data_IF_243423253573
#
_entry.id   IF_243423253573
#
_cell.length_a   1.000
_cell.length_b   1.000
_cell.length_c   1.000
_cell.angle_alpha   90.00
_cell.angle_beta   90.00
_cell.angle_gamma   90.00
#
_symmetry.space_group_name_H-M   'P 1'
#
loop_
_entity.id
_entity.type
_entity.pdbx_description
1 polymer ?
#
# COMPACT_ATOMS: atom_id res chain seq x y z
N UNK A 1 -17.66 -9.87 -1.54
CA UNK A 1 -17.64 -11.56 -1.43
C UNK A 1 -17.02 -12.53 -0.72
N UNK A 2 -15.62 -12.58 -0.74
CA UNK A 2 -14.41 -13.65 -0.09
C UNK A 2 -15.08 -13.30 1.38
N UNK A 3 -15.14 -12.74 1.78
CA UNK A 3 -15.67 -12.97 3.47
C UNK A 3 -16.85 -13.62 3.71
N UNK A 4 -17.88 -13.48 2.97
CA UNK A 4 -19.08 -13.69 3.02
C UNK A 4 -18.93 -15.34 2.81
N UNK A 5 -18.17 -15.43 1.48
CA UNK A 5 -17.39 -17.30 1.07
C UNK A 5 -16.68 -18.07 2.32
N UNK A 6 -15.87 -16.94 2.75
CA UNK A 6 -14.87 -17.19 3.95
C UNK A 6 -15.67 -18.22 5.32
N UNK A 7 -16.42 -17.45 5.52
CA UNK A 7 -17.86 -17.69 6.88
C UNK A 7 -18.60 -18.41 6.42
N UNK A 8 -19.08 -18.72 5.65
CA UNK A 8 -19.88 -20.29 5.15
C UNK A 8 -19.13 -21.22 5.06
N UNK A 9 -17.41 -21.46 4.83
CA UNK A 9 -16.63 -22.75 4.77
C UNK A 9 -15.75 -23.36 5.88
N UNK A 10 -16.74 -22.00 7.16
CA UNK A 10 -16.79 -22.27 8.68
C UNK A 10 -15.31 -21.50 9.23
N UNK A 11 -14.80 -20.92 8.61
CA UNK A 11 -13.55 -19.93 8.70
C UNK A 11 -13.63 -19.33 9.48
N UNK A 12 -14.67 -18.69 10.56
CA UNK A 12 -14.83 -18.41 12.00
C UNK A 12 -15.88 -17.30 11.36
N UNK A 13 -16.09 -16.07 12.38
CA UNK A 13 -17.02 -15.01 12.17
C UNK A 13 -16.34 -14.08 11.58
N UNK A 14 -17.06 -13.22 10.57
CA UNK A 14 -16.67 -12.17 9.42
C UNK A 14 -15.26 -11.61 9.72
N UNK A 15 -15.25 -10.95 11.10
CA UNK A 15 -13.86 -10.50 11.55
C UNK A 15 -13.03 -11.01 11.47
N UNK A 16 -13.03 -12.32 11.32
CA UNK A 16 -11.81 -13.38 11.64
C UNK A 16 -11.46 -14.00 10.27
N UNK A 17 -12.22 -13.72 9.53
CA UNK A 17 -12.40 -14.35 8.44
C UNK A 17 -11.45 -12.70 7.69
N UNK A 18 -11.67 -11.95 7.90
CA UNK A 18 -11.37 -10.64 7.30
C UNK A 18 -9.60 -10.86 7.85
N UNK A 19 -9.35 -10.60 8.81
CA UNK A 19 -8.13 -10.83 9.27
C UNK A 19 -7.34 -12.15 9.29
N UNK A 20 -7.84 -13.54 8.85
CA UNK A 20 -6.85 -14.17 8.39
C UNK A 20 -6.67 -14.30 6.72
N UNK A 21 -7.61 -13.86 5.92
CA UNK A 21 -7.28 -13.53 4.52
C UNK A 21 -6.27 -12.26 4.54
N UNK A 22 -6.16 -11.63 5.49
CA UNK A 22 -5.49 -10.20 5.50
C UNK A 22 -6.73 -9.38 4.26
N UNK A 23 -7.84 -9.02 4.52
CA UNK A 23 -8.65 -8.09 4.04
C UNK A 23 -9.20 -7.07 4.69
N UNK A 24 -8.52 -6.95 5.87
CA UNK A 24 -8.13 -5.62 6.63
C UNK A 24 -7.33 -4.75 5.56
N UNK A 25 -8.25 -3.35 5.11
CA UNK A 25 -7.10 -2.00 4.97
C UNK A 25 -6.68 -1.73 5.81
N UNK A 26 -4.96 -2.24 5.77
CA UNK A 26 -4.39 -1.24 6.63
C UNK A 26 -4.20 0.26 6.46
N UNK A 27 -5.00 0.51 8.00
CA UNK A 27 -4.79 2.18 8.07
C UNK A 27 -4.09 2.45 9.12
N UNK A 28 -3.01 1.56 9.44
CA UNK A 28 -1.98 2.04 10.12
C UNK A 28 -1.09 2.83 9.54
N UNK A 29 -0.78 3.79 9.68
CA UNK A 29 -0.12 5.37 8.78
C UNK A 29 1.27 4.72 9.52
N UNK A 30 1.78 4.24 9.95
CA UNK A 30 3.18 3.64 10.54
C UNK A 30 3.97 2.87 9.39
N UNK A 31 2.53 1.76 9.25
CA UNK A 31 3.16 0.14 8.07
C UNK A 31 3.43 0.80 6.86
N UNK A 32 2.29 1.66 7.04
CA UNK A 32 2.29 2.18 5.19
C UNK A 32 3.36 3.20 5.28
N UNK A 33 3.65 4.27 5.96
CA UNK A 33 4.81 5.12 5.44
C UNK A 33 6.19 4.32 5.76
N UNK A 34 6.34 3.60 6.40
CA UNK A 34 7.80 2.58 6.30
C UNK A 34 7.84 1.27 4.88
N UNK A 35 6.70 1.21 4.87
CA UNK A 35 6.86 0.60 3.20
C UNK A 35 7.33 1.86 2.29
N UNK A 36 6.80 2.91 2.32
CA UNK A 36 6.63 4.26 1.25
C UNK A 36 8.64 4.40 1.33
N UNK A 37 8.43 4.51 2.50
CA UNK A 37 10.29 5.03 2.74
C UNK A 37 11.06 4.02 1.95
N UNK A 38 11.11 2.79 2.16
CA UNK A 38 12.11 1.44 2.27
C UNK A 38 11.59 1.16 0.48
N UNK A 39 10.47 1.58 -0.22
CA UNK A 39 10.46 1.86 -1.82
C UNK A 39 11.21 2.63 -2.68
N UNK A 40 11.26 3.94 -1.82
CA UNK A 40 11.40 5.48 -1.64
C UNK A 40 13.18 5.00 -1.94
N UNK A 41 13.74 4.33 -1.07
CA UNK A 41 15.33 3.81 -0.42
C UNK A 41 15.91 2.62 -1.65
N UNK A 42 14.30 1.74 -2.11
CA UNK A 42 15.17 1.26 -3.16
C UNK A 42 15.13 1.25 -4.29
N UNK A 43 15.26 2.71 -5.00
CA UNK A 43 14.78 3.48 -6.26
C UNK A 43 14.47 4.69 -6.04
N UNK A 44 16.30 4.95 -5.73
CA UNK A 44 16.90 6.46 -6.15
C UNK A 44 16.62 7.07 -7.47
N UNK A 45 16.28 6.45 -8.12
CA UNK A 45 16.51 7.20 -9.91
C UNK A 45 14.85 7.63 -10.09
N UNK A 46 14.45 6.84 -9.72
CA UNK A 46 13.08 7.18 -9.81
C UNK A 46 12.54 8.27 -8.19
N UNK A 47 13.55 8.49 -7.38
CA UNK A 47 13.06 9.13 -6.50
C UNK A 47 13.15 10.89 -7.21
N UNK A 48 14.52 10.42 -7.37
CA UNK A 48 15.37 11.91 -8.15
C UNK A 48 14.86 12.57 -9.29
N UNK A 49 13.56 11.67 -10.18
CA UNK A 49 12.78 12.39 -11.42
C UNK A 49 11.66 13.02 -10.35
N UNK A 50 11.04 12.40 -9.44
CA UNK A 50 9.97 12.88 -9.45
C UNK A 50 10.37 14.23 -7.89
N UNK A 51 11.31 14.31 -7.86
CA UNK A 51 12.15 15.08 -7.19
C UNK A 51 12.03 16.48 -8.05
N UNK A 52 12.88 16.24 -9.34
CA UNK A 52 12.66 17.33 -10.45
C UNK A 52 12.11 17.51 -11.34
N UNK A 53 10.31 17.27 -10.12
CA UNK A 53 9.07 18.24 -10.92
C UNK A 53 8.63 16.90 -11.54
N UNK A 54 9.06 15.37 -12.14
CA UNK A 54 8.51 14.77 -12.85
C UNK A 54 7.75 13.84 -11.85
N UNK A 55 6.65 14.47 -11.74
CA UNK A 55 5.36 13.87 -10.68
C UNK A 55 4.75 12.28 -10.80
N UNK A 56 4.77 12.42 -12.63
CA UNK A 56 4.37 10.93 -13.29
C UNK A 56 4.98 9.87 -13.13
N UNK A 57 6.35 9.96 -12.69
CA UNK A 57 6.87 8.89 -12.17
C UNK A 57 6.73 8.25 -10.95
N UNK A 58 5.75 9.01 -10.10
CA UNK A 58 4.95 8.23 -8.56
C UNK A 58 4.77 7.41 -8.97
N UNK A 59 3.99 7.04 -10.03
CA UNK A 59 3.05 5.93 -10.54
C UNK A 59 4.08 4.61 -10.70
N UNK A 60 5.04 4.84 -10.45
CA UNK A 60 6.24 3.25 -10.57
C UNK A 60 6.04 2.79 -9.12
N UNK A 61 6.38 3.95 -7.93
CA UNK A 61 6.99 3.86 -6.61
C UNK A 61 5.69 3.30 -6.02
N UNK A 62 4.15 4.02 -6.37
CA UNK A 62 3.11 3.18 -6.04
C UNK A 62 2.55 2.09 -6.22
N UNK A 63 2.86 1.25 -7.42
CA UNK A 63 2.79 0.28 -7.64
C UNK A 63 3.50 -0.50 -6.68
N UNK A 64 4.49 -0.62 -6.57
CA UNK A 64 5.88 -1.22 -5.95
C UNK A 64 5.17 -1.30 -4.66
N UNK A 65 4.73 0.11 -3.55
CA UNK A 65 4.24 -0.11 -2.15
C UNK A 65 2.89 -0.77 -2.51
N UNK A 66 2.11 -0.64 -3.25
CA UNK A 66 0.51 -1.40 -3.19
C UNK A 66 1.13 -3.24 -3.30
N UNK A 67 2.13 -3.26 -4.20
CA UNK A 67 2.66 -4.58 -3.97
C UNK A 67 3.12 -5.02 -2.68
N UNK A 68 4.12 -4.59 -2.58
CA UNK A 68 4.65 -4.77 -1.06
C UNK A 68 3.44 -4.55 0.56
N UNK A 69 2.22 -4.40 0.22
CA UNK A 69 0.86 -4.11 0.87
C UNK A 69 0.28 -5.14 0.38
N UNK A 70 0.27 -5.75 -0.70
CA UNK A 70 -0.82 -7.02 -1.05
C UNK A 70 -2.07 -6.31 -1.53
N UNK A 71 -1.94 -5.04 -1.86
CA UNK A 71 -3.32 -4.53 -2.13
C UNK A 71 -3.69 -3.48 -0.93
N UNK A 72 -3.29 -4.24 -0.14
CA UNK A 72 -3.92 -4.08 1.49
C UNK A 72 -4.15 -2.23 1.58
N UNK A 73 -3.18 -1.35 0.87
CA UNK A 73 -3.21 0.05 1.39
C UNK A 73 -4.14 0.62 0.09
N UNK A 74 -4.15 2.38 0.62
CA UNK A 74 -4.94 3.04 -0.09
C UNK A 74 -3.90 3.66 -1.38
N UNK A 75 -4.17 3.52 -2.81
CA UNK A 75 -3.38 4.10 -3.77
C UNK A 75 -3.40 5.60 -3.62
N UNK A 76 -4.25 6.51 -3.47
CA UNK A 76 -4.49 7.94 -3.22
C UNK A 76 -3.21 8.17 -2.16
N UNK A 77 -3.66 7.81 -0.88
CA UNK A 77 -2.91 7.80 0.36
C UNK A 77 -1.64 7.45 -0.04
N UNK A 78 -0.84 6.33 -0.33
CA UNK A 78 0.57 6.25 -1.46
C UNK A 78 0.90 6.82 -1.93
N UNK A 79 0.28 7.65 -3.10
CA UNK A 79 0.48 9.15 -3.78
C UNK A 79 0.92 9.80 -2.86
N UNK A 80 -0.45 10.29 -1.94
CA UNK A 80 -0.03 11.40 -1.21
C UNK A 80 1.44 11.59 -0.41
N UNK A 81 1.52 10.17 0.33
CA UNK A 81 2.66 10.19 1.29
C UNK A 81 4.06 10.39 0.43
N UNK A 82 3.76 9.60 -1.33
CA UNK A 82 5.54 9.94 -1.72
C UNK A 82 5.52 11.14 -1.66
N UNK A 83 4.50 11.78 -2.70
CA UNK A 83 5.11 13.43 -3.00
C UNK A 83 5.45 14.43 -1.90
N UNK A 84 4.71 14.19 -1.00
CA UNK A 84 4.99 14.40 0.59
C UNK A 84 6.79 14.03 0.94
N UNK A 85 7.05 13.00 0.82
CA UNK A 85 8.51 12.61 0.97
C UNK A 85 9.59 13.46 -0.16
N UNK A 86 9.21 13.65 -1.24
CA UNK A 86 9.68 13.54 -2.41
C UNK A 86 10.13 15.00 -2.53
N UNK A 87 8.73 15.92 -2.53
CA UNK A 87 8.78 17.45 -2.40
C UNK A 87 9.42 18.34 -1.92
#
# INVERSE_FOLDING_TARGET
>A
RQVIDGVLAGEGEPAEVVASRGLVVVSDEGALGAAVDEVIAANPDVADKIRDGKVQAAGALIGQVMKAMRGQADAAKVRELILARLS
#
